data_IF_523374284008
#
_entry.id   IF_523374284008
#
_cell.length_a   1.000
_cell.length_b   1.000
_cell.length_c   1.000
_cell.angle_alpha   90.00
_cell.angle_beta   90.00
_cell.angle_gamma   90.00
#
_symmetry.space_group_name_H-M   'P 1'
#
loop_
_entity.id
_entity.type
_entity.pdbx_description
1 polymer ?
#
# COMPACT_ATOMS: atom_id res chain seq x y z
N UNK A 1 0.41 22.27 -14.04
CA UNK A 1 -0.34 21.51 -13.28
C UNK A 1 -0.46 21.97 -11.97
N UNK A 2 -1.35 21.83 -10.74
CA UNK A 2 -1.49 21.97 -10.05
C UNK A 2 -2.17 21.01 -9.09
N UNK A 3 -1.60 20.30 -7.80
CA UNK A 3 -1.32 18.87 -6.96
C UNK A 3 -2.53 19.86 -5.86
N UNK A 4 -3.80 19.00 -5.50
CA UNK A 4 -4.67 20.13 -4.91
C UNK A 4 -4.17 18.94 -3.51
N UNK A 5 -4.06 17.82 -3.02
CA UNK A 5 -4.35 17.31 -2.26
C UNK A 5 -3.46 15.98 -2.48
N UNK A 6 -2.73 15.06 -1.33
CA UNK A 6 -2.51 13.43 -1.18
C UNK A 6 -3.14 12.68 -0.50
N UNK A 7 -3.66 11.50 -0.65
CA UNK A 7 -4.08 10.56 0.20
C UNK A 7 -3.55 10.05 1.28
N UNK A 8 -2.36 10.31 1.49
CA UNK A 8 -1.77 9.64 2.59
C UNK A 8 -1.84 10.16 3.94
N UNK A 9 -1.57 9.46 4.69
CA UNK A 9 -1.89 9.37 6.59
C UNK A 9 -1.21 11.09 6.69
N UNK A 10 -0.07 11.08 6.25
CA UNK A 10 1.08 12.25 6.23
C UNK A 10 1.58 13.07 5.10
N UNK A 11 2.39 14.11 5.33
CA UNK A 11 2.95 14.72 4.60
C UNK A 11 4.15 13.76 3.66
N UNK A 12 4.45 14.06 2.53
CA UNK A 12 5.87 13.23 2.09
C UNK A 12 6.84 14.67 2.34
N UNK A 13 7.68 13.76 2.77
CA UNK A 13 8.61 14.52 3.51
C UNK A 13 9.80 15.26 2.40
N UNK A 14 9.64 14.49 1.23
CA UNK A 14 10.88 15.29 0.38
C UNK A 14 10.24 15.81 -1.14
N UNK A 15 11.03 16.07 -1.84
CA UNK A 15 10.80 17.02 -3.35
C UNK A 15 9.80 17.74 -3.87
N UNK A 16 9.05 17.35 -4.91
CA UNK A 16 8.68 18.49 -5.35
C UNK A 16 6.76 18.10 -4.70
N UNK A 17 6.46 17.38 -4.15
CA UNK A 17 5.03 16.81 -3.34
C UNK A 17 5.02 17.35 -1.75
N UNK A 18 6.45 18.10 -1.52
CA UNK A 18 6.62 17.85 0.34
C UNK A 18 5.46 18.93 0.93
N UNK A 19 5.24 20.14 0.11
CA UNK A 19 4.39 20.88 0.36
C UNK A 19 2.53 20.83 0.07
N UNK A 20 2.15 19.72 -0.71
CA UNK A 20 1.09 19.13 -0.89
C UNK A 20 0.24 19.22 0.32
N UNK A 21 -0.75 19.50 0.67
CA UNK A 21 -1.25 18.77 2.15
C UNK A 21 -2.22 17.64 2.16
N UNK A 22 -2.43 16.76 2.81
CA UNK A 22 -2.92 15.57 2.84
C UNK A 22 -4.84 15.68 2.93
N UNK A 23 -5.27 14.76 2.45
CA UNK A 23 -6.50 15.23 2.66
C UNK A 23 -7.40 15.31 4.20
N UNK A 24 -6.14 14.92 5.06
CA UNK A 24 -6.81 14.76 6.55
C UNK A 24 -6.67 16.75 7.22
N UNK A 25 -5.88 17.52 6.48
CA UNK A 25 -5.26 18.64 7.07
C UNK A 25 -6.41 19.49 5.98
N UNK A 26 -7.51 18.77 4.96
CA UNK A 26 -8.17 19.77 5.21
C UNK A 26 -9.67 19.53 5.23
N UNK A 27 -9.35 18.67 6.08
CA UNK A 27 -10.50 18.34 7.06
C UNK A 27 -11.61 17.14 6.37
N UNK A 28 -10.97 15.97 5.41
CA UNK A 28 -11.69 14.87 5.06
C UNK A 28 -10.99 13.88 6.10
N UNK A 29 -11.45 13.36 7.04
CA UNK A 29 -10.77 12.08 7.77
C UNK A 29 -10.10 10.96 6.99
N UNK A 30 -10.18 10.69 5.84
CA UNK A 30 -9.74 9.64 5.15
C UNK A 30 -8.01 9.70 4.56
N UNK A 31 -7.78 8.13 4.38
CA UNK A 31 -6.54 8.20 3.36
C UNK A 31 -6.99 6.75 2.86
N UNK A 32 -5.97 6.92 1.65
CA UNK A 32 -6.22 5.87 0.46
C UNK A 32 -4.99 5.42 0.09
N UNK A 33 -4.46 4.80 0.51
CA UNK A 33 -2.58 4.06 0.05
C UNK A 33 -3.16 2.92 -1.34
N UNK A 34 -2.39 3.65 -2.31
CA UNK A 34 -1.99 2.42 -3.31
C UNK A 34 -1.19 1.63 -2.89
N UNK A 35 -1.02 0.40 -2.06
CA UNK A 35 -0.06 -0.69 -2.23
C UNK A 35 -0.29 -1.67 -3.29
N UNK A 36 0.77 -2.40 -2.90
CA UNK A 36 0.99 -3.41 -4.18
C UNK A 36 2.01 -4.88 -3.39
N UNK A 37 1.08 -6.00 -3.76
CA UNK A 37 1.66 -7.12 -3.27
C UNK A 37 1.77 -8.15 -4.16
N UNK A 38 2.65 -8.93 -3.82
CA UNK A 38 3.14 -10.32 -4.37
C UNK A 38 2.55 -11.84 -4.43
N UNK A 39 2.06 -12.61 -5.00
CA UNK A 39 1.35 -13.65 -5.00
C UNK A 39 2.20 -14.80 -5.10
N UNK A 40 1.62 -15.60 -4.55
CA UNK A 40 1.97 -17.25 -5.16
C UNK A 40 0.99 -18.05 -5.57
N UNK A 41 0.87 -18.85 -6.86
CA UNK A 41 -0.19 -19.65 -7.09
C UNK A 41 -0.51 -20.86 -5.69
N UNK A 42 -2.01 -21.17 -5.92
CA UNK A 42 -2.57 -21.84 -4.82
C UNK A 42 -1.58 -23.33 -4.62
N UNK A 43 -1.69 -23.77 -3.57
CA UNK A 43 -1.34 -24.63 -3.19
C UNK A 43 0.76 -24.69 -3.18
N UNK A 44 1.55 -23.41 -3.55
CA UNK A 44 2.50 -23.02 -3.23
C UNK A 44 3.59 -23.71 -2.21
N UNK A 45 4.27 -24.42 -2.08
CA UNK A 45 5.06 -25.41 -1.24
C UNK A 45 5.41 -24.33 0.00
N UNK A 46 5.56 -23.97 1.14
CA UNK A 46 5.99 -23.90 2.02
C UNK A 46 7.54 -22.89 2.52
N UNK A 47 7.95 -23.81 1.95
CA UNK A 47 9.37 -23.34 1.72
C UNK A 47 9.89 -22.33 0.84
N UNK A 48 9.27 -22.86 -0.45
CA UNK A 48 9.40 -21.35 -1.35
C UNK A 48 8.31 -20.21 -0.96
N UNK A 49 7.17 -20.22 -0.42
CA UNK A 49 6.95 -19.06 0.79
C UNK A 49 8.43 -18.32 1.17
N UNK A 50 8.82 -19.08 1.62
CA UNK A 50 9.40 -19.02 2.86
C UNK A 50 11.26 -18.25 2.37
N UNK A 51 11.07 -18.98 1.71
CA UNK A 51 12.31 -18.04 0.71
C UNK A 51 12.26 -16.88 -0.29
N UNK A 52 10.58 -16.64 -0.82
CA UNK A 52 10.51 -15.42 -1.36
C UNK A 52 10.46 -14.32 -0.45
N UNK A 53 9.56 -14.63 0.73
CA UNK A 53 9.73 -13.43 1.71
C UNK A 53 10.65 -13.33 2.51
N UNK A 54 11.53 -13.94 3.05
CA UNK A 54 12.75 -13.66 3.38
C UNK A 54 13.88 -12.87 2.24
N UNK A 55 14.14 -13.34 1.10
CA UNK A 55 14.48 -12.65 -0.03
C UNK A 55 14.08 -11.13 -0.18
N UNK A 56 12.40 -11.32 0.03
CA UNK A 56 12.27 -9.40 -0.17
C UNK A 56 12.55 -8.77 1.62
N UNK A 57 12.56 -9.26 2.46
CA UNK A 57 12.52 -9.03 3.72
C UNK A 57 13.38 -8.56 3.73
N UNK A 58 14.61 -9.30 3.01
CA UNK A 58 16.49 -8.40 3.00
C UNK A 58 16.41 -7.35 2.27
N UNK A 59 15.83 -7.34 1.17
CA UNK A 59 15.40 -6.50 -0.20
C UNK A 59 15.30 -4.91 0.37
N UNK A 60 14.00 -5.22 1.31
CA UNK A 60 13.67 -3.86 1.29
C UNK A 60 14.64 -3.39 2.41
N UNK A 61 15.13 -3.86 3.32
CA UNK A 61 16.31 -3.44 4.19
C UNK A 61 17.67 -2.59 3.48
N UNK A 62 17.74 -2.95 2.23
CA UNK A 62 18.95 -2.34 1.39
C UNK A 62 19.07 -1.05 1.34
N UNK A 63 20.18 0.21 0.79
CA UNK A 63 20.16 1.57 0.26
C UNK A 63 19.57 1.53 -0.69
N UNK A 64 19.75 0.07 -1.51
CA UNK A 64 19.19 0.80 -3.38
C UNK A 64 17.64 0.79 -3.08
N UNK A 65 16.83 -0.44 -2.18
CA UNK A 65 15.54 -0.14 -1.92
C UNK A 65 15.15 1.33 -1.37
N UNK A 66 15.63 2.00 -0.49
CA UNK A 66 15.39 3.68 0.23
C UNK A 66 15.55 4.70 -0.79
N UNK A 67 16.77 4.12 -1.60
CA UNK A 67 16.86 5.39 -2.92
C UNK A 67 15.84 5.58 -3.85
N UNK A 68 15.30 3.88 -4.25
CA UNK A 68 14.66 3.68 -5.09
C UNK A 68 12.90 4.67 -4.60
N UNK A 69 12.58 4.11 -3.47
CA UNK A 69 11.27 4.59 -2.72
C UNK A 69 11.52 5.78 -2.77
N UNK A 70 12.10 6.78 -2.40
CA UNK A 70 12.47 7.95 -2.22
C UNK A 70 12.43 8.67 -3.63
N UNK A 71 13.02 8.19 -4.54
CA UNK A 71 13.11 8.54 -5.93
C UNK A 71 11.45 8.51 -6.44
N UNK A 72 10.71 7.90 -6.04
CA UNK A 72 9.47 6.99 -6.85
C UNK A 72 8.36 8.04 -5.62
N UNK A 73 8.87 8.00 -4.53
CA UNK A 73 7.64 8.85 -3.87
C UNK A 73 6.88 7.72 -2.86
N UNK A 74 7.42 6.17 -2.50
CA UNK A 74 6.77 5.69 -2.00
C UNK A 74 7.17 5.42 -1.08
N UNK A 75 6.21 4.92 -0.18
CA UNK A 75 6.08 4.45 1.23
C UNK A 75 6.55 3.12 1.44
N UNK A 76 7.59 2.83 2.47
CA UNK A 76 8.20 1.33 2.62
C UNK A 76 6.99 0.72 3.76
N UNK A 77 6.06 -0.34 3.30
CA UNK A 77 4.85 -0.87 3.71
C UNK A 77 5.48 -2.49 3.19
N UNK A 78 6.52 -2.92 3.31
CA UNK A 78 6.92 -4.36 3.92
C UNK A 78 5.70 -5.49 4.83
N UNK A 79 5.14 -5.92 4.05
CA UNK A 79 4.60 -7.02 5.33
C UNK A 79 4.78 -8.26 5.21
N UNK A 80 5.04 -9.49 5.92
CA UNK A 80 5.38 -10.61 6.00
C UNK A 80 4.01 -11.80 5.63
N UNK A 81 4.16 -12.86 5.09
CA UNK A 81 3.34 -13.50 4.53
C UNK A 81 1.66 -13.47 5.30
N UNK A 82 1.78 -13.24 6.50
CA UNK A 82 0.96 -13.77 7.39
C UNK A 82 0.08 -12.59 7.81
N UNK A 83 0.96 -11.57 7.95
CA UNK A 83 0.31 -9.98 8.52
C UNK A 83 -0.48 -9.25 6.55
N UNK A 84 0.19 -9.86 5.72
CA UNK A 84 -0.07 -9.37 4.35
C UNK A 84 -1.71 -10.13 3.81
N UNK A 85 -1.55 -11.28 4.56
CA UNK A 85 -2.63 -12.36 4.48
C UNK A 85 -4.63 -11.50 5.38
N UNK A 86 -3.91 -11.24 6.28
CA UNK A 86 -4.73 -10.48 7.30
C UNK A 86 -4.79 -9.02 6.72
N UNK A 87 -4.44 -8.16 6.23
CA UNK A 87 -4.40 -7.11 5.78
C UNK A 87 -5.41 -6.81 4.51
N UNK A 88 -5.36 -8.21 3.21
CA UNK A 88 -6.06 -8.53 2.39
C UNK A 88 -7.45 -8.69 2.54
N UNK A 89 -7.26 -9.04 3.95
CA UNK A 89 -9.13 -9.40 4.28
C UNK A 89 -9.53 -8.23 4.56
N UNK A 90 -9.11 -7.52 5.69
CA UNK A 90 -9.59 -6.13 6.19
C UNK A 90 -9.73 -5.39 5.07
N UNK A 91 -8.58 -5.39 3.86
CA UNK A 91 -8.60 -4.42 2.79
C UNK A 91 -10.21 -4.72 1.68
N UNK A 92 -10.17 -6.23 1.48
CA UNK A 92 -11.26 -6.65 0.72
C UNK A 92 -12.81 -6.66 1.18
N UNK A 93 -12.94 -6.29 2.71
CA UNK A 93 -14.35 -6.10 3.47
C UNK A 93 -14.10 -4.10 3.10
N UNK A 94 -13.49 -3.89 3.28
CA UNK A 94 -13.87 -2.34 3.24
C UNK A 94 -13.88 -1.76 1.36
N UNK A 95 -13.10 -2.06 0.53
CA UNK A 95 -13.35 -2.41 -0.72
C UNK A 95 -15.38 -2.72 -0.66
N UNK A 96 -15.58 -4.00 -0.60
CA UNK A 96 -16.64 -4.55 -0.51
C UNK A 96 -17.92 -3.64 -0.25
N UNK A 97 -17.87 -2.81 1.18
CA UNK A 97 -18.48 -2.21 1.79
C UNK A 97 -18.56 -0.77 1.18
N UNK A 98 -17.38 -0.13 0.30
CA UNK A 98 -17.34 0.68 -0.59
C UNK A 98 -18.20 0.94 -1.86
N UNK A 99 -18.08 -0.22 -2.37
CA UNK A 99 -18.56 -0.61 -3.64
C UNK A 99 -20.32 -1.00 -3.57
N UNK A 100 -20.24 -1.46 -2.17
CA UNK A 100 -22.05 -1.47 -2.33
C UNK A 100 -22.67 0.21 -1.78
N UNK A 101 -21.90 0.84 -0.91
CA UNK A 101 -22.31 1.86 -0.98
C UNK A 101 -22.40 3.19 -1.76
N UNK A 102 -21.11 2.77 -2.99
CA UNK A 102 -21.60 3.82 -3.99
C UNK A 102 -21.93 2.80 -5.42
N UNK A 103 -22.92 1.87 -5.02
CA UNK A 103 -23.93 1.20 -5.79
C UNK A 103 -23.00 0.62 -7.22
N UNK A 104 -21.49 0.45 -6.78
CA UNK A 104 -20.87 -0.49 -8.20
C UNK A 104 -20.65 -1.85 -7.67
N UNK A 105 -21.23 -2.19 -6.60
CA UNK A 105 -21.02 -3.88 -6.15
C UNK A 105 -21.76 -4.14 -7.18
N UNK A 106 -21.55 -5.66 -8.15
CA UNK A 106 -22.53 -5.98 -9.00
C UNK A 106 -23.53 -7.03 -8.53
N UNK A 107 -24.74 -6.69 -8.08
CA UNK A 107 -25.69 -7.24 -7.52
C UNK A 107 -25.49 -9.18 -8.69
N UNK A 108 -25.24 -10.07 -7.53
CA UNK A 108 -25.26 -11.12 -8.34
C UNK A 108 -26.54 -11.81 -8.80
#
# INVERSE_FOLDING_TARGET
MRVLAITAPARIKEGPMAKVPTLRELGIATDFVNWRGLFGPPGMPGYAVDYLSNALAQMVQTSQWKEICARNGWAEAFLGPKEFGQFLETTNQEYRSLLEDVGLLAAK
#
